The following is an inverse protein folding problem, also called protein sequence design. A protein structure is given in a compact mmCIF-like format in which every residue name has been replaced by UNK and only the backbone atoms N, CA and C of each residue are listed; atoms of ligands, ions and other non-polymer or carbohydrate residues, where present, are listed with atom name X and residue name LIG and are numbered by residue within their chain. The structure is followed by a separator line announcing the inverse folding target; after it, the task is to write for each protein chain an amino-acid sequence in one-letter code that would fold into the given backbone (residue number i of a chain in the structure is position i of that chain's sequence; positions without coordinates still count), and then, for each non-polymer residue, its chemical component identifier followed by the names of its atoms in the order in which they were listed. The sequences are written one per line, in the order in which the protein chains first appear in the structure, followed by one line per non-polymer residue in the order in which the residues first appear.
data_IF_030338649879
#
_entry.id   IF_030338649879
#
_cell.length_a   1.000
_cell.length_b   1.000
_cell.length_c   1.000
_cell.angle_alpha   90.00
_cell.angle_beta   90.00
_cell.angle_gamma   90.00
#
_symmetry.space_group_name_H-M   'P 1'
#
loop_
_entity.id
_entity.type
_entity.pdbx_description
1 polymer ?
#
# COMPACT_ATOMS: atom_id res chain seq x y z
N UNK A 1 31.58 20.36 17.76
CA UNK A 1 30.58 20.06 17.01
C UNK A 1 32.32 19.91 15.86
N UNK A 2 32.55 18.58 14.66
CA UNK A 2 33.36 18.41 14.58
C UNK A 2 32.79 18.63 12.95
N UNK A 3 32.80 19.78 11.80
CA UNK A 3 32.44 19.68 10.43
C UNK A 3 33.90 18.87 10.27
N UNK A 4 33.55 17.56 9.20
CA UNK A 4 34.81 17.21 7.93
C UNK A 4 34.10 17.82 6.93
N UNK A 5 34.77 18.55 6.11
CA UNK A 5 34.73 18.81 4.78
C UNK A 5 35.79 17.80 3.95
N UNK A 6 35.75 17.32 3.12
CA UNK A 6 36.37 16.59 1.98
C UNK A 6 36.50 16.97 0.60
N UNK A 7 37.73 17.68 0.09
CA UNK A 7 37.57 18.14 -1.19
C UNK A 7 38.71 17.51 -1.73
N UNK A 8 38.26 17.88 -3.21
CA UNK A 8 39.25 16.81 -3.78
C UNK A 8 40.06 17.69 -4.78
N UNK A 9 41.56 17.76 -4.75
CA UNK A 9 41.42 19.03 -5.55
C UNK A 9 42.50 18.64 -6.76
N UNK A 10 42.63 17.18 -6.87
CA UNK A 10 43.39 16.79 -7.85
C UNK A 10 42.91 15.82 -9.08
N UNK A 11 42.29 16.50 -10.03
CA UNK A 11 42.18 15.65 -11.53
C UNK A 11 43.10 14.77 -12.22
N UNK A 12 43.28 14.38 -11.57
CA UNK A 12 44.86 13.72 -12.55
C UNK A 12 44.48 12.08 -13.51
N UNK A 13 43.57 12.47 -13.94
CA UNK A 13 42.76 11.45 -15.02
C UNK A 13 42.68 9.84 -14.42
N UNK A 14 43.07 9.28 -13.04
CA UNK A 14 43.35 8.35 -12.73
C UNK A 14 42.50 8.21 -11.60
N UNK A 15 41.06 8.12 -11.31
CA UNK A 15 40.49 8.05 -10.13
C UNK A 15 40.66 8.81 -8.95
N UNK A 16 39.29 9.10 -8.67
CA UNK A 16 39.10 9.31 -7.11
C UNK A 16 39.42 8.07 -5.86
N UNK A 17 40.44 8.65 -4.92
CA UNK A 17 41.05 7.85 -4.33
C UNK A 17 40.19 7.59 -2.67
N UNK A 18 39.07 7.83 -3.11
CA UNK A 18 38.17 8.18 -1.80
C UNK A 18 37.72 6.51 -1.80
N UNK A 19 37.77 5.61 -1.06
CA UNK A 19 37.10 4.55 -0.63
C UNK A 19 36.06 5.08 1.09
N UNK A 20 34.83 4.85 0.96
CA UNK A 20 34.27 4.90 2.27
C UNK A 20 34.31 3.37 2.34
N UNK A 21 35.10 3.25 3.25
CA UNK A 21 35.02 1.79 3.95
C UNK A 21 34.32 1.97 5.23
N UNK A 22 33.38 1.04 5.98
CA UNK A 22 32.42 1.35 7.56
C UNK A 22 31.83 2.15 7.36
N UNK A 23 30.80 2.94 6.32
CA UNK A 23 29.78 3.97 7.16
C UNK A 23 28.63 3.37 7.72
N UNK A 24 28.94 3.33 9.09
CA UNK A 24 27.71 3.15 9.38
C UNK A 24 26.38 4.11 9.27
N UNK A 25 25.87 3.49 8.11
CA UNK A 25 24.36 4.49 7.82
C UNK A 25 23.50 4.06 8.96
N UNK A 26 22.77 4.53 10.08
CA UNK A 26 22.01 4.04 10.89
C UNK A 26 20.80 4.02 10.28
N UNK A 27 19.89 3.26 9.67
CA UNK A 27 18.30 3.52 9.70
C UNK A 27 17.54 4.39 10.02
N UNK A 28 17.47 5.70 9.83
CA UNK A 28 16.44 6.40 10.77
C UNK A 28 15.16 6.44 10.11
N UNK A 29 14.22 5.41 10.99
CA UNK A 29 12.54 5.92 10.86
C UNK A 29 12.39 7.11 11.22
N UNK A 30 12.19 7.59 9.94
CA UNK A 30 11.43 9.02 9.88
C UNK A 30 9.86 8.87 10.75
N UNK A 31 10.12 9.81 12.08
CA UNK A 31 9.14 9.35 12.95
C UNK A 31 8.62 10.76 12.70
N UNK A 32 8.81 11.46 11.78
CA UNK A 32 8.11 12.74 11.58
C UNK A 32 7.00 12.46 10.82
N UNK A 33 5.88 13.44 10.98
CA UNK A 33 4.62 13.06 10.08
C UNK A 33 4.95 13.45 8.49
N UNK A 34 5.08 12.63 7.68
CA UNK A 34 5.23 12.96 6.24
C UNK A 34 4.31 14.02 6.12
N UNK A 35 4.92 15.51 5.59
CA UNK A 35 4.14 16.12 4.51
C UNK A 35 3.24 16.20 3.41
N UNK A 36 2.24 16.47 3.16
CA UNK A 36 1.22 15.94 2.01
C UNK A 36 2.51 15.76 0.63
N UNK A 37 3.22 16.44 0.11
CA UNK A 37 3.92 16.65 -0.98
C UNK A 37 5.03 15.67 -0.98
N UNK A 38 5.52 14.96 0.49
CA UNK A 38 6.35 13.69 0.07
C UNK A 38 5.23 12.51 0.32
N UNK A 39 4.14 12.53 0.70
CA UNK A 39 2.79 11.60 0.49
C UNK A 39 2.80 11.45 -1.11
N UNK A 40 2.62 12.78 -2.02
CA UNK A 40 2.18 12.52 -3.51
C UNK A 40 3.63 12.08 -3.82
N UNK A 41 5.04 12.14 -3.42
CA UNK A 41 6.04 11.14 -4.25
C UNK A 41 5.86 10.13 -3.65
N UNK A 42 5.79 9.18 -2.31
CA UNK A 42 5.88 8.29 -2.05
C UNK A 42 4.64 7.18 -2.69
N UNK A 43 3.70 7.88 -2.86
CA UNK A 43 2.15 7.40 -3.74
C UNK A 43 2.89 7.12 -5.32
N UNK A 44 3.93 8.27 -5.85
CA UNK A 44 4.19 7.62 -7.19
C UNK A 44 5.27 7.06 -7.35
N UNK A 45 6.61 6.60 -6.22
CA UNK A 45 7.36 6.06 -5.89
C UNK A 45 6.65 4.69 -5.76
N UNK A 46 5.85 4.51 -5.30
CA UNK A 46 5.12 3.36 -5.20
C UNK A 46 4.56 2.73 -6.75
N UNK A 47 3.57 3.23 -7.23
CA UNK A 47 3.26 3.39 -8.56
C UNK A 47 4.14 2.62 -9.51
N UNK A 48 5.44 3.56 -9.56
CA UNK A 48 6.25 3.65 -10.52
C UNK A 48 7.48 2.09 -9.95
N UNK A 49 7.49 1.77 -9.22
CA UNK A 49 8.37 0.34 -8.50
C UNK A 49 7.71 -0.89 -8.96
N UNK A 50 6.36 -1.41 -9.72
CA UNK A 50 6.03 -1.97 -10.65
C UNK A 50 5.34 -3.13 -9.76
N UNK A 51 5.47 -3.16 -8.30
CA UNK A 51 4.48 -3.34 -7.55
C UNK A 51 2.88 -3.44 -7.44
N UNK A 52 2.68 -4.34 -8.27
CA UNK A 52 1.14 -4.57 -8.56
C UNK A 52 0.12 -3.07 -8.14
N UNK A 53 -0.50 -2.22 -8.98
CA UNK A 53 -1.04 -0.71 -8.37
C UNK A 53 -2.76 -1.36 -7.78
N UNK A 54 -2.71 -3.02 -7.56
CA UNK A 54 -3.25 -2.94 -6.84
C UNK A 54 -3.50 -3.53 -5.36
N UNK A 55 -2.45 -3.17 -5.12
CA UNK A 55 -2.34 -4.11 -3.50
C UNK A 55 -1.68 -2.63 -2.34
N UNK A 56 -2.18 -2.53 -1.45
CA UNK A 56 -2.24 -2.01 -0.26
C UNK A 56 -1.86 -2.28 0.62
N UNK A 57 -0.78 -1.44 1.42
CA UNK A 57 0.08 -2.53 2.55
C UNK A 57 -0.42 -1.65 3.87
N UNK A 58 -0.67 -1.64 4.84
CA UNK A 58 -0.73 -1.02 6.30
C UNK A 58 -0.07 -1.65 7.35
N UNK A 59 0.74 -2.54 6.92
CA UNK A 59 1.82 -3.51 7.74
C UNK A 59 2.88 -2.20 8.64
N UNK A 60 3.41 -2.17 9.93
CA UNK A 60 4.29 -1.76 10.42
C UNK A 60 4.14 -0.24 10.59
N UNK A 61 2.66 0.44 10.15
CA UNK A 61 2.19 1.83 10.46
C UNK A 61 1.88 2.20 11.75
N UNK A 62 1.75 1.01 12.59
CA UNK A 62 0.66 1.35 14.13
C UNK A 62 -0.66 0.96 14.00
N UNK A 63 -1.35 2.06 14.39
CA UNK A 63 -2.92 1.59 14.24
C UNK A 63 -3.58 2.39 13.48
N UNK A 64 -4.06 2.11 11.93
CA UNK A 64 -4.28 2.72 10.83
C UNK A 64 -6.00 2.69 10.62
N UNK A 65 -6.98 3.34 10.19
CA UNK A 65 -7.84 3.34 9.50
C UNK A 65 -7.97 3.89 7.88
N UNK A 66 -8.12 2.56 7.23
CA UNK A 66 -8.38 2.57 6.15
C UNK A 66 -10.12 2.47 5.50
N UNK A 67 -10.77 3.71 5.03
CA UNK A 67 -12.01 3.73 4.23
C UNK A 67 -11.66 3.33 2.59
N UNK A 68 -12.53 2.75 2.21
CA UNK A 68 -12.52 1.83 0.47
C UNK A 68 -13.69 2.15 -0.11
N UNK A 69 -14.19 3.14 -0.90
CA UNK A 69 -15.15 3.00 -1.75
C UNK A 69 -15.06 1.74 -2.89
N UNK A 70 -16.48 1.84 -3.63
CA UNK A 70 -15.90 0.89 -4.58
C UNK A 70 -15.20 1.97 -5.52
N UNK A 71 -15.49 3.09 -5.64
CA UNK A 71 -14.47 4.14 -7.06
C UNK A 71 -12.88 3.78 -7.13
N UNK A 72 -12.47 3.67 -5.80
CA UNK A 72 -11.20 3.69 -5.11
C UNK A 72 -10.48 2.08 -6.20
N UNK A 73 -12.02 1.17 -5.56
CA UNK A 73 -10.83 0.17 -6.12
C UNK A 73 -11.26 -0.12 -7.58
N UNK A 74 -12.46 0.29 -8.55
CA UNK A 74 -12.43 0.17 -9.83
C UNK A 74 -11.04 1.04 -10.54
N UNK A 75 -10.55 2.47 -9.58
CA UNK A 75 -9.22 3.08 -9.70
C UNK A 75 -8.22 2.77 -9.74
N UNK A 76 -8.11 1.88 -8.57
CA UNK A 76 -6.52 1.40 -8.03
C UNK A 76 -6.37 -0.19 -8.45
N UNK A 77 -7.45 -0.65 -8.55
CA UNK A 77 -7.13 -2.36 -8.74
C UNK A 77 -6.98 -2.73 -9.87
N UNK A 78 -7.21 -4.01 -10.02
CA UNK A 78 -6.97 -4.87 -11.48
C UNK A 78 -7.45 -6.18 -11.64
N UNK A 79 -8.13 -6.32 -12.77
CA UNK A 79 -8.90 -7.84 -13.12
C UNK A 79 -8.33 -9.01 -12.61
N UNK A 80 -9.19 -9.84 -12.58
CA UNK A 80 -8.27 -11.26 -12.23
C UNK A 80 -6.85 -11.59 -11.72
N UNK A 81 -6.79 -10.48 -10.65
CA UNK A 81 -5.67 -10.55 -10.16
C UNK A 81 -4.87 -11.53 -8.87
N UNK A 82 -6.36 -12.15 -8.48
CA UNK A 82 -5.72 -12.77 -7.07
C UNK A 82 -6.91 -14.01 -7.43
N UNK A 83 -7.66 -13.83 -7.87
CA UNK A 83 -9.04 -14.73 -7.88
C UNK A 83 -9.17 -14.44 -9.54
N UNK A 84 -9.77 -15.78 -10.33
CA UNK A 84 -9.98 -15.79 -11.56
C UNK A 84 -11.51 -15.25 -11.97
N UNK A 85 -12.30 -14.98 -11.65
CA UNK A 85 -14.05 -14.48 -11.48
C UNK A 85 -14.47 -13.11 -12.19
N UNK A 86 -13.31 -12.58 -13.07
CA UNK A 86 -14.07 -11.45 -14.01
C UNK A 86 -13.81 -9.97 -13.04
N UNK A 87 -13.84 -9.99 -12.21
CA UNK A 87 -13.52 -8.79 -11.14
C UNK A 87 -12.45 -8.17 -10.56
N UNK A 88 -12.86 -6.78 -10.90
CA UNK A 88 -11.48 -5.78 -10.37
C UNK A 88 -11.23 -6.10 -9.10
N UNK A 89 -9.82 -6.49 -8.20
CA UNK A 89 -9.74 -6.90 -7.03
C UNK A 89 -8.74 -5.53 -6.51
N UNK A 90 -8.93 -5.61 -5.70
CA UNK A 90 -7.76 -4.71 -5.02
C UNK A 90 -7.56 -5.51 -3.18
N UNK A 91 -6.15 -5.82 -2.96
CA UNK A 91 -5.28 -6.65 -1.69
C UNK A 91 -5.09 -5.53 -0.82
N UNK A 92 -5.72 -5.45 0.54
CA UNK A 92 -5.01 -4.92 1.47
C UNK A 92 -4.48 -5.79 2.78
N UNK A 93 -3.41 -5.67 2.65
CA UNK A 93 -2.17 -6.18 4.13
C UNK A 93 -2.62 -5.39 5.49
N UNK A 94 -2.16 -6.05 6.55
CA UNK A 94 -2.54 -5.06 7.88
C UNK A 94 -2.51 -6.56 8.84
N UNK A 95 -2.81 -5.84 9.99
CA UNK A 95 -2.54 -6.23 11.42
C UNK A 95 -3.31 -6.60 12.24
N UNK A 96 -3.95 -6.67 12.83
CA UNK A 96 -4.85 -7.00 14.25
C UNK A 96 -5.53 -5.59 15.32
N UNK A 97 -4.42 -4.47 14.83
CA UNK A 97 -5.01 -3.26 15.02
C UNK A 97 -5.26 -2.31 13.97
N UNK A 98 -5.60 -2.39 13.10
CA UNK A 98 -5.77 -2.15 12.00
C UNK A 98 -7.18 -2.27 11.21
N UNK A 99 -7.88 -1.21 11.21
CA UNK A 99 -9.80 -1.13 10.14
C UNK A 99 -9.63 -0.54 9.25
N UNK A 100 -10.68 -1.88 8.10
CA UNK A 100 -10.95 -1.64 7.31
C UNK A 100 -12.41 -1.23 7.19
N UNK A 101 -13.05 0.26 6.85
CA UNK A 101 -14.40 0.51 6.48
C UNK A 101 -14.60 0.21 4.92
N UNK A 102 -15.68 -0.46 3.98
CA UNK A 102 -15.61 -0.41 3.33
C UNK A 102 -17.36 -0.25 2.88
N UNK A 103 -17.10 1.25 2.22
CA UNK A 103 -18.20 1.94 1.96
C UNK A 103 -18.65 1.77 0.64
N UNK A 104 -20.33 1.67 0.87
CA UNK A 104 -21.00 0.66 -0.53
C UNK A 104 -21.87 1.92 -1.17
N UNK A 105 -21.48 3.12 -0.49
CA UNK A 105 -22.24 4.71 -1.55
C UNK A 105 -20.77 5.35 -2.30
N UNK A 106 -21.38 5.60 -3.53
CA UNK A 106 -20.63 5.87 -4.56
C UNK A 106 -19.97 7.35 -4.47
N UNK A 107 -18.90 7.37 -4.97
CA UNK A 107 -18.69 8.91 -5.04
C UNK A 107 -19.42 10.12 -5.26
N UNK A 108 -20.57 9.63 -5.78
CA UNK A 108 -21.92 10.34 -6.50
C UNK A 108 -23.21 10.66 -5.52
N UNK A 109 -23.26 9.71 -4.62
CA UNK A 109 -24.03 9.65 -3.52
C UNK A 109 -24.91 8.45 -3.75
N UNK A 110 -24.49 7.52 -5.20
CA UNK A 110 -25.41 6.37 -5.25
C UNK A 110 -25.22 5.22 -4.83
N UNK A 111 -26.07 4.39 -4.24
CA UNK A 111 -25.93 3.10 -3.47
C UNK A 111 -26.76 1.99 -4.81
N UNK A 112 -25.77 1.28 -5.49
CA UNK A 112 -26.28 0.25 -6.23
C UNK A 112 -26.06 -1.16 -5.49
N UNK A 113 -25.49 -1.18 -4.60
CA UNK A 113 -25.69 -2.78 -3.95
C UNK A 113 -24.66 -2.76 -3.04
N UNK A 114 -24.48 -3.87 -1.98
CA UNK A 114 -23.99 -4.07 -0.84
C UNK A 114 -22.39 -4.57 -0.75
N UNK A 115 -21.64 -4.42 0.10
CA UNK A 115 -20.31 -5.71 0.77
C UNK A 115 -20.80 -6.51 0.88
N UNK A 116 -20.24 -8.00 1.07
CA UNK A 116 -21.01 -9.10 1.18
C UNK A 116 -19.24 -9.48 1.49
N UNK A 117 -19.29 -10.56 2.80
CA UNK A 117 -18.21 -11.49 3.45
C UNK A 117 -18.60 -12.90 2.32
N UNK A 118 -17.35 -12.76 1.72
CA UNK A 118 -17.96 -14.12 1.21
C UNK A 118 -17.59 -15.50 2.12
N UNK A 119 -18.30 -16.59 2.37
CA UNK A 119 -17.86 -17.99 2.90
C UNK A 119 -16.38 -18.53 2.89
N UNK A 120 -15.45 -18.11 2.09
CA UNK A 120 -14.12 -18.91 2.29
C UNK A 120 -13.52 -17.15 2.10
N UNK A 121 -12.01 -17.95 2.52
CA UNK A 121 -10.40 -17.00 2.05
C UNK A 121 -10.05 -17.49 0.83
N UNK A 122 -9.44 -16.35 0.44
CA UNK A 122 -8.23 -17.03 -0.59
C UNK A 122 -6.59 -16.61 -0.30
N UNK A 123 -5.49 -17.81 -0.89
CA UNK A 123 -4.30 -17.47 -0.36
C UNK A 123 -4.03 -16.60 -1.54
N UNK A 124 -2.82 -15.88 -0.67
CA UNK A 124 -2.08 -14.73 -1.72
C UNK A 124 -0.50 -14.91 -1.38
N UNK A 125 0.79 -15.87 -1.71
CA UNK A 125 1.83 -15.61 -1.35
C UNK A 125 2.12 -16.21 -0.33
N UNK A 126 1.22 -17.74 0.30
CA UNK A 126 0.91 -17.95 1.44
C UNK A 126 0.37 -17.36 2.60
N UNK A 127 -0.04 -16.21 2.31
CA UNK A 127 -0.71 -15.01 3.52
C UNK A 127 -2.19 -15.32 3.01
N UNK A 128 -2.90 -15.90 3.73
CA UNK A 128 -4.59 -15.67 4.11
C UNK A 128 -5.17 -14.48 3.86
N UNK A 129 -6.35 -14.21 3.26
CA UNK A 129 -7.32 -13.22 3.05
C UNK A 129 -8.65 -13.15 3.11
N UNK A 130 -9.50 -12.62 3.55
CA UNK A 130 -10.80 -12.59 3.55
C UNK A 130 -11.43 -12.17 2.73
N UNK A 131 -12.19 -12.18 1.33
CA UNK A 131 -12.58 -12.04 0.35
C UNK A 131 -14.47 -11.24 0.78
N UNK A 132 -14.29 -9.71 0.52
CA UNK A 132 -15.73 -9.08 0.39
C UNK A 132 -15.80 -8.61 -1.46
N UNK A 133 -17.24 -8.77 -1.83
CA UNK A 133 -17.38 -8.33 -2.89
C UNK A 133 -18.66 -7.80 -2.86
N UNK A 134 -18.75 -6.74 -3.95
CA UNK A 134 -19.91 -5.84 -3.68
C UNK A 134 -20.74 -6.25 -4.97
N UNK A 135 -21.95 -6.26 -4.71
CA UNK A 135 -23.26 -6.86 -5.20
C UNK A 135 -24.01 -6.17 -6.47
N UNK A 136 -23.63 -5.45 -6.81
CA UNK A 136 -24.60 -4.31 -7.88
C UNK A 136 -22.80 -4.00 -8.68
N UNK A 137 -21.48 -4.12 -8.53
CA UNK A 137 -20.35 -3.80 -8.71
C UNK A 137 -19.70 -4.93 -9.19
N UNK A 138 -19.21 -5.24 -10.37
CA UNK A 138 -18.06 -6.31 -10.46
C UNK A 138 -16.55 -5.92 -9.76
N UNK A 139 -16.32 -5.80 -8.63
CA UNK A 139 -14.91 -5.31 -7.71
C UNK A 139 -15.11 -5.80 -6.21
N UNK A 140 -13.94 -6.84 -6.28
CA UNK A 140 -13.93 -7.38 -4.63
C UNK A 140 -12.69 -6.63 -3.79
N UNK A 141 -12.73 -6.92 -3.09
CA UNK A 141 -11.69 -6.81 -2.02
C UNK A 141 -11.20 -7.94 -1.12
N UNK A 142 -9.49 -7.90 -1.16
CA UNK A 142 -8.72 -9.42 -0.04
C UNK A 142 -8.44 -8.70 0.37
N UNK A 143 -8.77 -8.60 2.12
CA UNK A 143 -8.17 -8.16 3.25
C UNK A 143 -7.52 -8.92 4.14
N UNK A 144 -6.06 -9.06 4.83
CA UNK A 144 -5.36 -10.28 5.09
C UNK A 144 -6.26 -10.21 6.76
N UNK A 145 -6.47 -11.95 7.09
CA UNK A 145 -6.84 -12.19 8.17
C UNK A 145 -5.97 -11.65 9.02
N UNK A 146 -6.85 -10.94 10.16
CA UNK A 146 -6.51 -10.28 11.13
C UNK A 146 -7.16 -8.40 11.55
N UNK A 147 -7.00 -7.88 10.43
CA UNK A 147 -7.63 -6.66 10.57
C UNK A 147 -9.15 -6.99 10.46
N UNK A 148 -9.70 -5.77 11.22
CA UNK A 148 -11.22 -5.67 11.24
C UNK A 148 -11.57 -4.84 10.77
N UNK A 149 -12.90 -5.18 9.87
CA UNK A 149 -13.60 -4.91 8.70
C UNK A 149 -15.16 -4.56 9.27
N UNK A 150 -15.18 -3.22 8.81
CA UNK A 150 -16.51 -2.16 8.69
C UNK A 150 -17.19 -2.09 7.59
N UNK A 151 -18.29 -3.01 7.46
CA UNK A 151 -19.29 -2.40 6.33
C UNK A 151 -19.72 -1.27 6.89
N UNK A 152 -20.20 0.28 6.20
CA UNK A 152 -20.41 1.38 6.57
C UNK A 152 -21.59 1.77 5.38
#
# INVERSE_FOLDING_TARGET
MVKVAVVNDTADGYGNDFLLDNLFIQPRTHTGAITVAEADSVLAESLASGEEAAVIDMIGNGKNTLSVSVADILSAGSKDLFIGDGKTQLLIKGDAQDVVKLDDILGDGGDVGDWVKQQGSTTVAGVKYQVYSHSGVDADVLIQEGVKTELV
#
